data_IF_193283432687
#
_entry.id   IF_193283432687
#
_cell.length_a   1.000
_cell.length_b   1.000
_cell.length_c   1.000
_cell.angle_alpha   90.00
_cell.angle_beta   90.00
_cell.angle_gamma   90.00
#
_symmetry.space_group_name_H-M   'P 1'
#
loop_
_entity.id
_entity.type
_entity.pdbx_description
1 polymer ?
#
# COMPACT_ATOMS: atom_id res chain seq x y z
N UNK A 1 0.20 72.66 17.40
CA UNK A 1 -0.76 73.98 17.32
C UNK A 1 -1.43 74.61 16.41
N UNK A 2 -2.48 74.77 16.92
CA UNK A 2 -3.30 75.38 16.18
C UNK A 2 -3.40 76.58 15.58
N UNK A 3 -4.53 77.02 14.19
CA UNK A 3 -4.55 77.65 13.60
C UNK A 3 -5.84 78.20 13.19
N UNK A 4 -6.71 79.18 13.14
CA UNK A 4 -7.81 79.49 12.48
C UNK A 4 -7.98 79.93 11.14
N UNK A 5 -8.95 78.96 10.31
CA UNK A 5 -8.80 79.30 9.12
C UNK A 5 -9.93 80.78 8.65
N UNK A 6 -9.33 81.51 7.90
CA UNK A 6 -10.10 82.59 7.54
C UNK A 6 -11.28 82.65 7.12
N UNK A 7 -11.63 81.76 6.11
CA UNK A 7 -12.51 81.00 5.24
C UNK A 7 -13.73 80.68 5.80
N UNK A 8 -13.53 79.55 6.53
CA UNK A 8 -14.66 78.64 7.61
C UNK A 8 -14.72 79.18 8.81
N UNK A 9 -13.93 79.89 9.38
CA UNK A 9 -13.84 80.08 10.98
C UNK A 9 -13.37 79.13 11.80
N UNK A 10 -13.02 77.74 11.04
CA UNK A 10 -12.81 76.68 12.34
C UNK A 10 -11.46 76.77 12.72
N UNK A 11 -11.45 76.65 13.66
CA UNK A 11 -9.79 76.27 14.68
C UNK A 11 -9.32 74.92 14.24
N UNK A 12 -8.19 74.82 13.52
CA UNK A 12 -7.85 73.88 12.75
C UNK A 12 -6.18 73.36 13.49
N UNK A 13 -6.08 71.95 13.54
CA UNK A 13 -4.25 71.79 13.52
C UNK A 13 -3.40 72.33 11.69
N UNK A 14 -2.55 72.52 12.32
CA UNK A 14 -1.75 73.76 10.95
C UNK A 14 -1.16 72.60 10.26
N UNK A 15 -1.42 71.18 10.25
CA UNK A 15 -0.99 70.28 9.28
C UNK A 15 -1.92 70.47 7.88
N UNK A 16 -3.50 71.19 8.68
CA UNK A 16 -4.48 71.36 7.68
C UNK A 16 -3.97 72.66 6.94
N UNK A 17 -3.33 73.40 6.76
CA UNK A 17 -2.65 74.35 6.22
C UNK A 17 -1.69 74.14 5.46
N UNK A 18 -1.27 75.10 3.81
CA UNK A 18 -0.01 74.71 3.55
C UNK A 18 0.90 75.70 4.19
N UNK A 19 2.23 75.14 3.95
CA UNK A 19 3.34 76.30 4.31
C UNK A 19 3.78 77.18 3.38
N UNK A 20 3.94 78.42 3.80
CA UNK A 20 3.81 79.78 2.93
C UNK A 20 4.83 80.94 3.46
N UNK A 21 6.21 81.10 3.53
CA UNK A 21 7.39 81.19 4.49
C UNK A 21 7.16 83.21 3.58
N UNK A 22 5.90 83.53 3.33
CA UNK A 22 5.44 85.11 3.08
C UNK A 22 4.74 85.82 4.31
N UNK A 23 4.09 84.32 5.27
CA UNK A 23 3.25 84.51 6.47
C UNK A 23 4.08 84.23 7.78
N UNK A 24 3.78 85.14 8.90
CA UNK A 24 4.98 85.66 10.01
C UNK A 24 4.93 84.12 10.69
N UNK A 25 3.81 83.32 10.66
CA UNK A 25 4.04 82.02 11.03
C UNK A 25 4.01 80.88 10.23
N UNK A 26 4.51 80.84 9.22
CA UNK A 26 4.74 80.26 7.96
C UNK A 26 3.71 79.30 7.21
N UNK A 27 2.09 79.51 7.86
CA UNK A 27 0.97 78.92 7.13
C UNK A 27 0.50 79.68 6.64
N UNK A 28 -0.29 79.10 5.63
CA UNK A 28 -1.23 80.00 4.89
C UNK A 28 -2.76 80.88 5.97
N UNK A 29 -3.42 81.80 5.31
CA UNK A 29 -4.42 82.05 6.06
C UNK A 29 -5.80 81.14 6.06
N UNK A 30 -5.73 80.44 4.95
CA UNK A 30 -7.02 79.31 4.52
C UNK A 30 -6.47 78.37 4.39
N UNK A 31 -7.41 76.82 5.47
CA UNK A 31 -7.10 76.05 5.38
C UNK A 31 -7.18 75.25 3.78
N UNK A 32 -6.42 74.14 3.91
CA UNK A 32 -6.43 73.18 2.82
C UNK A 32 -7.90 73.11 2.27
N UNK A 33 -9.08 72.74 2.78
CA UNK A 33 -9.99 72.09 2.18
C UNK A 33 -10.74 73.81 1.47
N UNK A 34 -10.67 74.70 2.41
CA UNK A 34 -11.66 76.16 1.64
C UNK A 34 -10.52 76.26 0.34
N UNK A 35 -9.17 76.15 0.54
CA UNK A 35 -8.36 76.20 -0.83
C UNK A 35 -8.99 75.42 -1.65
N UNK A 36 -9.28 74.04 -1.70
CA UNK A 36 -10.05 72.81 -2.54
C UNK A 36 -10.92 73.42 -2.98
N UNK A 37 -12.25 74.03 -2.59
CA UNK A 37 -13.61 74.47 -2.77
C UNK A 37 -13.29 75.65 -3.78
N UNK A 38 -12.38 76.52 -3.84
CA UNK A 38 -11.84 77.72 -4.28
C UNK A 38 -11.30 77.33 -5.73
N UNK A 39 -10.75 76.17 -6.06
CA UNK A 39 -10.12 76.06 -7.08
C UNK A 39 -11.26 75.09 -8.03
N UNK A 40 -11.15 76.17 -9.26
CA UNK A 40 -11.66 76.10 -10.70
C UNK A 40 -11.76 74.60 -10.86
N UNK A 41 -12.40 73.76 -11.40
CA UNK A 41 -12.89 72.82 -11.50
C UNK A 41 -13.37 72.82 -13.69
N UNK A 42 -12.88 71.84 -14.22
CA UNK A 42 -13.50 71.92 -15.79
C UNK A 42 -14.37 70.45 -15.85
N UNK A 43 -15.02 70.81 -16.91
CA UNK A 43 -15.55 69.38 -17.15
C UNK A 43 -15.37 68.34 -18.43
N UNK A 44 -14.52 67.80 -18.63
CA UNK A 44 -13.48 67.06 -19.65
C UNK A 44 -14.34 65.75 -19.83
N UNK A 45 -14.21 65.50 -21.25
CA UNK A 45 -15.00 63.81 -21.65
C UNK A 45 -13.21 62.62 -21.32
N UNK A 46 -13.69 61.96 -20.72
CA UNK A 46 -12.75 60.59 -20.61
C UNK A 46 -12.37 59.95 -22.01
N UNK A 47 -11.52 60.02 -22.90
CA UNK A 47 -10.85 59.59 -24.12
C UNK A 47 -11.21 58.29 -23.89
N UNK A 48 -10.98 57.69 -23.28
CA UNK A 48 -11.28 56.11 -22.92
C UNK A 48 -12.38 55.42 -23.01
N UNK A 49 -13.25 55.71 -22.04
CA UNK A 49 -14.32 55.43 -21.88
C UNK A 49 -15.90 55.87 -22.02
N UNK A 50 -15.70 57.68 -22.71
CA UNK A 50 -16.44 58.73 -23.22
C UNK A 50 -17.46 59.41 -21.66
N UNK A 51 -17.20 58.61 -20.81
CA UNK A 51 -18.10 59.61 -19.82
C UNK A 51 -17.05 60.74 -19.38
N UNK A 52 -18.40 61.44 -18.45
CA UNK A 52 -17.71 63.04 -18.79
C UNK A 52 -17.58 62.56 -16.98
N UNK A 53 -16.09 64.02 -17.10
CA UNK A 53 -15.77 64.08 -15.26
C UNK A 53 -15.33 65.18 -14.86
N UNK A 54 -15.22 65.86 -14.03
CA UNK A 54 -14.31 66.66 -13.61
C UNK A 54 -13.23 67.04 -13.17
N UNK A 55 -12.14 67.97 -13.43
CA UNK A 55 -10.69 67.95 -12.98
C UNK A 55 -10.35 69.68 -12.96
N UNK A 56 -8.80 69.95 -11.98
CA UNK A 56 -8.64 70.67 -12.30
C UNK A 56 -8.06 71.79 -13.42
N UNK A 57 -7.48 70.61 -14.26
CA UNK A 57 -7.34 71.12 -15.41
C UNK A 57 -7.82 70.54 -16.55
N UNK A 58 -7.71 71.75 -17.95
CA UNK A 58 -8.80 71.07 -18.73
C UNK A 58 -7.87 70.47 -19.82
N UNK A 59 -6.45 70.13 -19.34
CA UNK A 59 -6.13 69.14 -20.37
C UNK A 59 -5.81 67.65 -19.99
N UNK A 60 -6.95 67.54 -19.08
CA UNK A 60 -6.81 66.13 -18.84
C UNK A 60 -7.69 65.10 -19.29
N UNK A 61 -6.99 64.07 -19.38
CA UNK A 61 -7.68 63.23 -20.59
C UNK A 61 -8.85 62.19 -20.04
N UNK A 62 -8.43 61.75 -18.73
CA UNK A 62 -8.88 60.42 -18.61
C UNK A 62 -9.51 60.71 -17.07
N UNK A 63 -10.53 60.02 -17.15
CA UNK A 63 -11.39 60.47 -15.55
C UNK A 63 -11.12 59.63 -14.19
N UNK A 64 -10.40 58.46 -14.70
CA UNK A 64 -9.56 57.67 -13.59
C UNK A 64 -7.99 57.10 -14.28
N UNK A 65 -7.23 56.70 -13.06
CA UNK A 65 -5.98 55.95 -13.07
C UNK A 65 -6.32 54.80 -14.06
N UNK A 66 -7.43 54.18 -13.37
CA UNK A 66 -7.34 53.06 -14.71
C UNK A 66 -7.77 52.93 -16.22
N UNK A 67 -8.80 53.78 -16.44
CA UNK A 67 -8.70 54.16 -17.90
C UNK A 67 -7.03 55.02 -18.77
N UNK A 68 -6.21 56.09 -17.80
CA UNK A 68 -5.06 55.86 -18.15
C UNK A 68 -4.19 54.81 -18.58
N UNK A 69 -4.03 53.94 -17.77
CA UNK A 69 -3.57 52.91 -17.56
C UNK A 69 -3.85 51.79 -18.63
N UNK A 70 -5.29 51.58 -18.99
CA UNK A 70 -5.83 51.02 -20.34
C UNK A 70 -5.16 51.56 -21.22
N UNK A 71 -5.27 53.20 -21.46
CA UNK A 71 -4.84 53.74 -22.50
C UNK A 71 -3.92 53.54 -23.18
N UNK A 72 -2.86 53.47 -22.18
CA UNK A 72 -1.74 53.06 -22.58
C UNK A 72 -0.91 52.00 -22.54
N UNK A 73 -1.86 51.01 -22.00
CA UNK A 73 -1.81 49.17 -22.65
C UNK A 73 -1.66 49.19 -23.91
N UNK A 74 -0.01 48.69 -24.32
CA UNK A 74 0.88 48.53 -25.59
C UNK A 74 0.43 47.34 -25.71
N UNK A 75 -0.23 46.42 -25.84
CA UNK A 75 -0.06 44.67 -26.65
C UNK A 75 0.00 44.62 -27.88
N UNK A 76 0.27 42.93 -28.13
CA UNK A 76 0.17 42.66 -29.05
C UNK A 76 -0.36 41.62 -29.62
N UNK A 77 -1.10 40.89 -30.37
CA UNK A 77 -1.55 39.11 -30.49
C UNK A 77 -0.80 38.88 -31.17
N UNK A 78 -0.05 37.26 -30.46
CA UNK A 78 0.57 36.46 -31.04
C UNK A 78 -0.25 34.75 -30.66
N UNK A 79 0.57 33.68 -30.77
CA UNK A 79 -0.04 32.64 -30.69
C UNK A 79 0.45 31.96 -29.20
N UNK A 80 -0.59 31.13 -28.85
CA UNK A 80 0.20 30.20 -28.01
C UNK A 80 1.05 29.12 -28.59
N UNK A 81 2.15 29.10 -27.88
CA UNK A 81 2.92 28.21 -28.58
C UNK A 81 2.43 26.40 -28.44
N UNK A 82 1.90 26.01 -27.29
CA UNK A 82 1.10 25.12 -27.00
C UNK A 82 -0.27 24.51 -27.30
N UNK A 83 -1.49 25.31 -26.69
CA UNK A 83 -2.53 24.87 -27.47
C UNK A 83 -3.42 25.91 -28.17
N UNK A 84 -1.93 26.97 -29.33
CA UNK A 84 -2.41 27.55 -30.21
C UNK A 84 -3.70 28.34 -30.23
N UNK A 85 -4.15 28.94 -28.85
CA UNK A 85 -4.73 29.69 -28.56
C UNK A 85 -4.16 31.29 -29.06
N UNK A 86 -4.86 32.29 -29.86
CA UNK A 86 -4.16 33.70 -30.10
C UNK A 86 -4.61 34.07 -28.64
N UNK A 87 -3.51 35.25 -28.27
CA UNK A 87 -2.95 35.53 -27.28
C UNK A 87 -2.66 37.02 -26.93
N UNK A 88 -2.77 37.62 -26.04
CA UNK A 88 -2.33 39.18 -26.15
C UNK A 88 -0.93 38.95 -24.68
N UNK A 89 0.15 39.71 -25.51
CA UNK A 89 1.31 39.90 -24.71
C UNK A 89 1.99 41.52 -24.92
N UNK A 90 2.92 41.88 -24.06
CA UNK A 90 3.18 43.35 -23.65
C UNK A 90 4.13 43.41 -24.94
N UNK A 91 4.08 44.61 -25.26
CA UNK A 91 4.61 44.93 -26.51
C UNK A 91 6.08 45.02 -26.46
N UNK A 92 6.84 45.26 -25.41
CA UNK A 92 7.99 44.91 -25.27
C UNK A 92 8.55 43.81 -24.50
N UNK A 93 7.67 42.37 -24.37
CA UNK A 93 8.24 41.34 -24.12
C UNK A 93 8.23 40.28 -25.97
N UNK A 94 7.38 41.09 -26.88
CA UNK A 94 7.36 40.34 -28.00
C UNK A 94 8.60 40.85 -28.72
N UNK A 95 8.77 39.52 -29.70
CA UNK A 95 10.22 39.26 -30.29
C UNK A 95 11.57 39.13 -29.41
N UNK A 96 11.07 38.98 -27.74
CA UNK A 96 12.02 38.46 -26.86
C UNK A 96 12.58 36.97 -26.93
N UNK A 97 11.32 36.47 -26.78
CA UNK A 97 11.14 34.96 -26.36
C UNK A 97 10.81 34.13 -27.78
N UNK A 98 11.35 32.93 -27.82
CA UNK A 98 11.14 31.95 -29.23
C UNK A 98 9.47 31.39 -28.68
N UNK A 99 9.23 31.29 -27.46
CA UNK A 99 8.02 30.72 -27.73
C UNK A 99 6.79 31.38 -26.39
N UNK A 100 5.47 31.89 -26.43
CA UNK A 100 4.66 32.39 -25.73
C UNK A 100 3.89 31.72 -25.29
N UNK A 101 3.16 31.82 -24.21
CA UNK A 101 1.97 30.99 -23.40
C UNK A 101 1.02 31.40 -23.01
N UNK A 102 -0.41 30.67 -23.18
CA UNK A 102 -1.72 31.72 -22.83
C UNK A 102 -1.61 31.54 -20.85
N UNK A 103 -1.16 30.75 -20.28
CA UNK A 103 -0.90 30.02 -18.99
C UNK A 103 0.21 29.33 -18.89
N UNK A 104 0.55 29.13 -17.17
CA UNK A 104 1.79 28.31 -16.69
C UNK A 104 1.32 27.05 -16.84
N UNK A 105 0.08 26.43 -17.35
CA UNK A 105 0.20 24.84 -17.59
C UNK A 105 0.67 24.96 -18.95
N UNK A 106 0.04 25.68 -20.25
CA UNK A 106 0.45 25.58 -21.70
C UNK A 106 2.09 25.62 -21.62
N UNK A 107 2.81 26.03 -20.79
CA UNK A 107 4.20 26.51 -20.62
C UNK A 107 5.51 25.07 -20.32
N UNK A 108 4.10 24.41 -18.83
CA UNK A 108 4.59 23.48 -18.74
C UNK A 108 4.58 21.97 -19.31
N UNK A 109 3.31 22.03 -20.00
CA UNK A 109 3.19 21.09 -21.12
C UNK A 109 4.22 21.13 -22.28
N UNK A 110 3.87 22.28 -22.73
CA UNK A 110 5.30 22.35 -23.77
C UNK A 110 6.69 21.73 -23.55
N UNK A 111 6.52 22.19 -22.48
CA UNK A 111 8.46 22.16 -22.11
C UNK A 111 8.80 20.72 -21.94
N UNK A 112 7.03 19.91 -21.39
CA UNK A 112 7.58 18.30 -21.59
C UNK A 112 7.78 17.93 -22.46
N UNK A 113 7.46 18.71 -23.67
CA UNK A 113 7.89 18.16 -24.70
C UNK A 113 9.05 18.30 -25.10
N UNK A 114 9.25 19.38 -25.43
CA UNK A 114 10.65 19.99 -26.19
C UNK A 114 12.10 19.02 -25.59
N UNK A 115 11.76 19.29 -24.15
CA UNK A 115 12.85 18.41 -22.98
C UNK A 115 12.37 16.50 -23.05
N UNK A 116 12.22 15.85 -24.33
CA UNK A 116 12.20 14.77 -24.02
C UNK A 116 13.68 14.55 -24.55
N UNK A 117 14.11 13.16 -23.77
CA UNK A 117 15.45 12.32 -24.21
C UNK A 117 16.55 13.24 -24.52
N UNK A 118 17.03 13.17 -25.28
CA UNK A 118 18.42 13.83 -25.78
C UNK A 118 18.34 15.37 -25.32
N UNK A 119 16.91 15.72 -26.05
CA UNK A 119 16.71 17.48 -25.96
C UNK A 119 16.70 18.17 -24.79
N UNK A 120 16.70 17.05 -23.47
CA UNK A 120 16.90 17.21 -21.96
C UNK A 120 18.77 17.65 -21.66
N UNK A 121 19.32 18.82 -21.18
CA UNK A 121 20.72 19.13 -21.07
C UNK A 121 20.98 18.02 -20.12
N UNK A 122 20.05 17.23 -19.21
CA UNK A 122 20.53 16.44 -18.32
C UNK A 122 20.18 14.89 -18.80
N UNK A 123 20.09 14.86 -19.63
CA UNK A 123 19.76 13.83 -20.70
C UNK A 123 21.24 12.98 -20.65
N UNK A 124 22.10 11.44 -19.70
CA UNK A 124 22.76 11.14 -19.84
C UNK A 124 22.98 9.49 -19.52
N UNK A 125 22.30 9.40 -20.70
CA UNK A 125 22.05 7.95 -20.92
C UNK A 125 23.16 6.76 -21.91
N UNK A 126 23.48 6.26 -21.52
CA UNK A 126 24.55 5.41 -22.28
C UNK A 126 24.14 3.59 -22.65
N UNK A 127 24.71 3.61 -24.15
CA UNK A 127 24.35 1.85 -24.19
C UNK A 127 25.03 1.14 -23.42
N UNK A 128 24.21 -0.08 -22.73
CA UNK A 128 24.97 -0.98 -22.06
C UNK A 128 24.07 -2.72 -22.34
N UNK A 129 25.18 -3.83 -22.33
CA UNK A 129 24.84 -5.31 -22.87
C UNK A 129 23.57 -5.61 -21.44
N UNK A 130 22.58 -5.94 -21.51
CA UNK A 130 21.57 -6.60 -20.47
C UNK A 130 22.49 -7.85 -20.30
N UNK A 131 22.57 -8.00 -18.57
CA UNK A 131 23.37 -9.14 -18.51
C UNK A 131 22.93 -10.40 -18.32
N UNK A 132 21.20 -10.44 -18.24
CA UNK A 132 21.00 -11.42 -18.40
C UNK A 132 20.21 -12.07 -20.11
N UNK A 133 19.79 -11.24 -20.94
CA UNK A 133 19.84 -11.67 -22.42
C UNK A 133 20.82 -11.36 -23.45
N UNK A 134 21.59 -10.30 -23.07
CA UNK A 134 22.47 -9.55 -23.81
C UNK A 134 21.97 -8.15 -24.42
N UNK A 135 20.73 -7.85 -24.37
CA UNK A 135 20.30 -6.72 -25.28
C UNK A 135 20.55 -5.75 -24.96
N UNK A 136 20.86 -5.12 -26.00
CA UNK A 136 21.02 -3.12 -25.58
C UNK A 136 20.23 -2.94 -24.81
N UNK A 137 20.51 -1.93 -24.06
CA UNK A 137 19.96 -1.17 -23.10
C UNK A 137 20.17 0.41 -22.73
N UNK A 138 19.83 1.34 -22.50
CA UNK A 138 19.89 2.74 -22.35
C UNK A 138 19.87 2.67 -20.76
N UNK A 139 20.84 2.78 -19.86
CA UNK A 139 20.71 2.68 -18.50
C UNK A 139 21.58 4.23 -18.29
N UNK A 140 21.85 4.36 -16.76
CA UNK A 140 22.29 5.81 -15.95
C UNK A 140 23.12 5.69 -15.69
N UNK A 141 24.56 6.00 -16.10
CA UNK A 141 25.93 5.82 -15.27
C UNK A 141 26.02 5.74 -13.94
N UNK A 142 25.13 5.97 -13.09
CA UNK A 142 25.37 6.06 -12.12
C UNK A 142 24.69 4.84 -11.37
N UNK A 143 23.99 4.10 -12.54
CA UNK A 143 23.81 2.23 -12.14
C UNK A 143 24.73 1.58 -12.50
N UNK A 144 25.91 1.77 -12.45
CA UNK A 144 26.94 0.95 -13.56
C UNK A 144 27.92 0.88 -12.08
N UNK A 145 27.95 2.16 -11.03
CA UNK A 145 28.81 2.43 -10.45
C UNK A 145 28.22 1.32 -8.88
N UNK A 146 26.89 1.65 -9.01
CA UNK A 146 26.07 0.33 -7.79
C UNK A 146 25.74 -0.76 -7.65
N UNK A 147 25.68 -0.97 -8.51
CA UNK A 147 25.03 -2.40 -9.62
C UNK A 147 25.53 -3.17 -9.86
N UNK A 148 25.93 -4.14 -9.55
CA UNK A 148 26.75 -5.39 -9.82
C UNK A 148 26.31 -5.81 -11.23
N UNK A 149 24.89 -5.97 -11.41
CA UNK A 149 24.43 -6.73 -12.84
C UNK A 149 23.03 -5.47 -13.02
N UNK A 150 22.71 -5.79 -13.96
CA UNK A 150 22.13 -5.04 -14.90
C UNK A 150 21.43 -5.71 -15.89
N UNK A 151 19.85 -5.12 -15.76
CA UNK A 151 18.79 -6.55 -15.99
C UNK A 151 18.07 -5.48 -17.42
N UNK A 152 17.42 -6.08 -18.30
CA UNK A 152 16.41 -5.51 -19.42
C UNK A 152 15.09 -4.55 -18.97
N UNK A 153 14.61 -6.02 -17.96
CA UNK A 153 13.59 -6.16 -17.51
C UNK A 153 13.51 -6.58 -16.43
N UNK A 154 12.22 -6.18 -15.32
CA UNK A 154 12.20 -7.28 -13.61
C UNK A 154 11.79 -8.61 -14.42
N UNK A 155 11.47 -9.15 -15.68
CA UNK A 155 11.04 -10.43 -15.92
C UNK A 155 12.71 -11.01 -16.38
N UNK A 156 13.81 -10.11 -17.15
CA UNK A 156 14.71 -10.98 -17.06
C UNK A 156 15.80 -10.76 -16.07
N UNK A 157 15.48 -10.12 -14.89
CA UNK A 157 15.98 -10.19 -14.03
C UNK A 157 15.43 -11.42 -12.44
N UNK A 158 14.34 -11.24 -12.68
CA UNK A 158 13.45 -12.64 -12.22
C UNK A 158 13.92 -14.37 -12.86
N UNK A 159 14.40 -14.20 -14.24
CA UNK A 159 14.82 -15.37 -14.84
C UNK A 159 16.24 -15.86 -14.62
N UNK A 160 17.27 -14.66 -14.04
CA UNK A 160 18.75 -14.62 -13.99
C UNK A 160 18.80 -14.70 -12.59
N UNK A 161 18.00 -14.17 -11.46
CA UNK A 161 18.47 -14.06 -9.75
C UNK A 161 19.25 -15.44 -9.61
N UNK A 162 18.23 -16.45 -9.62
CA UNK A 162 19.36 -18.11 -9.49
C UNK A 162 20.97 -18.43 -10.13
N UNK A 163 20.81 -17.71 -10.87
CA UNK A 163 21.90 -17.62 -12.01
C UNK A 163 23.05 -16.32 -11.37
N UNK A 164 22.71 -15.60 -11.23
CA UNK A 164 23.38 -13.88 -10.93
C UNK A 164 23.72 -14.01 -9.31
N UNK A 165 22.85 -14.06 -8.11
CA UNK A 165 23.02 -14.19 -7.10
C UNK A 165 22.54 -14.99 -6.01
N UNK A 166 23.51 -16.28 -6.53
CA UNK A 166 23.77 -17.62 -5.20
C UNK A 166 25.36 -17.62 -5.15
N UNK A 167 25.25 -18.50 -4.12
CA UNK A 167 26.67 -18.74 -3.25
C UNK A 167 26.97 -17.29 -2.33
N UNK A 168 28.17 -16.92 -2.78
CA UNK A 168 28.94 -16.06 -2.28
C UNK A 168 28.39 -14.66 -3.16
N UNK A 169 27.76 -14.56 -3.71
CA UNK A 169 27.39 -13.94 -5.17
C UNK A 169 26.14 -12.78 -4.07
N UNK A 170 25.32 -13.82 -3.35
CA UNK A 170 24.10 -13.09 -2.44
C UNK A 170 24.77 -12.71 -1.48
N UNK A 171 23.98 -11.05 -1.28
CA UNK A 171 23.81 -10.28 -0.24
C UNK A 171 24.09 -11.00 1.42
N UNK A 172 23.07 -12.23 1.56
CA UNK A 172 22.39 -12.91 2.50
C UNK A 172 24.01 -14.20 2.86
N UNK A 173 24.82 -14.41 1.89
CA UNK A 173 25.80 -15.41 1.97
C UNK A 173 26.84 -15.51 3.37
N UNK A 174 26.75 -16.43 4.19
CA UNK A 174 26.90 -15.88 5.58
C UNK A 174 28.46 -17.39 6.43
N UNK A 175 28.30 -18.24 5.11
CA UNK A 175 29.14 -19.43 5.48
C UNK A 175 30.37 -19.24 6.03
N UNK A 176 30.79 -19.81 6.80
CA UNK A 176 31.53 -19.66 7.83
C UNK A 176 32.24 -21.28 7.29
N UNK A 177 33.62 -21.07 7.64
CA UNK A 177 34.39 -22.14 7.49
C UNK A 177 34.92 -22.91 9.10
N UNK A 178 34.56 -24.08 9.03
CA UNK A 178 34.57 -25.30 10.52
C UNK A 178 35.36 -26.40 10.18
N UNK A 179 35.49 -27.04 11.63
CA UNK A 179 36.49 -28.02 11.30
C UNK A 179 35.32 -29.40 12.19
N UNK A 180 35.78 -30.39 11.81
CA UNK A 180 34.58 -31.46 12.41
C UNK A 180 35.19 -31.95 13.63
N UNK A 181 34.90 -31.97 14.29
CA UNK A 181 35.25 -32.82 15.61
C UNK A 181 35.83 -34.15 15.31
N UNK A 182 34.99 -35.02 14.73
CA UNK A 182 35.09 -36.33 14.67
C UNK A 182 35.91 -37.00 13.86
N UNK A 183 36.19 -35.94 12.43
CA UNK A 183 36.88 -36.46 11.42
C UNK A 183 37.90 -35.76 10.61
N UNK A 184 37.72 -34.48 11.55
CA UNK A 184 39.13 -33.07 11.64
C UNK A 184 38.87 -32.57 10.04
N UNK A 185 37.49 -33.25 9.23
CA UNK A 185 37.62 -32.58 8.02
C UNK A 185 36.94 -31.02 7.80
N UNK A 186 37.82 -29.62 6.88
CA UNK A 186 36.83 -29.00 7.17
C UNK A 186 36.08 -28.57 6.06
N UNK A 187 34.97 -27.73 6.70
CA UNK A 187 33.57 -27.47 5.87
C UNK A 187 32.98 -26.38 5.59
N UNK A 188 32.41 -25.53 5.23
CA UNK A 188 31.43 -24.69 5.15
C UNK A 188 29.90 -24.58 5.57
N UNK A 189 29.30 -23.71 6.29
CA UNK A 189 27.82 -23.95 6.58
C UNK A 189 27.74 -22.59 7.25
N UNK A 190 26.56 -22.65 7.30
CA UNK A 190 25.69 -21.02 8.33
C UNK A 190 26.08 -21.34 9.33
N UNK A 191 26.45 -20.16 10.11
CA UNK A 191 26.50 -20.24 11.60
C UNK A 191 25.11 -21.24 12.65
N UNK A 192 23.94 -20.40 12.01
CA UNK A 192 22.70 -20.73 12.37
C UNK A 192 22.52 -22.54 12.68
N UNK A 193 22.99 -23.33 11.80
CA UNK A 193 23.13 -24.64 11.41
C UNK A 193 23.97 -25.76 12.60
N UNK A 194 25.06 -24.67 13.26
CA UNK A 194 25.56 -25.05 15.06
C UNK A 194 24.22 -25.06 15.70
N UNK A 195 23.84 -26.17 16.31
CA UNK A 195 22.89 -26.52 17.16
C UNK A 195 23.51 -26.40 17.99
N UNK A 196 23.93 -26.91 18.44
CA UNK A 196 24.96 -28.03 19.66
C UNK A 196 26.30 -27.28 19.53
N UNK A 197 27.00 -27.10 21.23
CA UNK A 197 28.85 -26.64 21.25
C UNK A 197 29.40 -27.36 19.83
N UNK A 198 28.84 -28.74 19.60
CA UNK A 198 29.53 -29.46 19.18
C UNK A 198 29.68 -29.41 17.47
N UNK A 199 30.45 -29.36 16.50
CA UNK A 199 30.85 -29.30 15.25
C UNK A 199 31.21 -30.16 14.30
N UNK A 200 30.25 -31.06 13.48
CA UNK A 200 30.25 -31.74 12.72
C UNK A 200 30.33 -31.73 11.37
N UNK A 201 30.45 -32.26 10.32
CA UNK A 201 30.55 -32.32 8.88
C UNK A 201 29.38 -32.83 8.35
N UNK A 202 28.64 -34.06 9.11
CA UNK A 202 27.78 -34.68 8.05
C UNK A 202 26.98 -35.16 9.61
N UNK A 203 26.37 -35.81 9.38
CA UNK A 203 24.93 -36.43 10.47
C UNK A 203 25.93 -37.94 10.57
N UNK A 204 26.51 -38.61 9.92
CA UNK A 204 26.82 -39.37 9.89
C UNK A 204 28.18 -39.33 11.10
N UNK A 205 28.89 -38.41 11.05
CA UNK A 205 30.16 -38.01 12.06
C UNK A 205 29.42 -37.85 13.30
N UNK A 206 28.02 -37.19 13.65
CA UNK A 206 27.21 -36.86 14.80
C UNK A 206 27.46 -38.10 15.80
N UNK A 207 26.46 -38.72 15.03
CA UNK A 207 25.97 -40.25 15.12
C UNK A 207 26.90 -41.06 15.98
N UNK A 208 27.75 -40.87 15.10
CA UNK A 208 29.56 -42.21 15.65
C UNK A 208 30.08 -41.17 16.77
N UNK A 209 30.05 -39.96 16.57
CA UNK A 209 30.83 -39.28 18.15
C UNK A 209 29.98 -39.75 19.21
N UNK A 210 27.91 -39.82 18.74
CA UNK A 210 27.50 -40.25 20.26
C UNK A 210 27.29 -41.75 19.96
N UNK A 211 27.26 -42.31 19.44
CA UNK A 211 27.96 -43.74 19.54
C UNK A 211 29.14 -44.30 20.21
N UNK A 212 30.34 -43.69 19.99
CA UNK A 212 31.83 -43.66 21.07
C UNK A 212 31.52 -43.15 22.06
N UNK A 213 30.64 -41.74 22.76
CA UNK A 213 30.31 -41.89 24.07
C UNK A 213 29.01 -42.33 24.30
N UNK A 214 28.90 -43.63 23.89
CA UNK A 214 27.58 -44.34 24.77
C UNK A 214 27.77 -44.79 25.93
N UNK A 215 27.58 -43.96 27.17
CA UNK A 215 27.28 -44.06 28.77
C UNK A 215 27.40 -42.68 29.71
N UNK A 216 27.81 -42.05 28.99
CA UNK A 216 28.35 -40.41 29.77
C UNK A 216 27.60 -39.54 29.52
N UNK A 217 26.64 -40.10 28.74
CA UNK A 217 25.25 -39.24 28.56
C UNK A 217 23.98 -39.10 29.54
N UNK A 218 23.93 -38.02 30.53
CA UNK A 218 23.04 -38.07 31.36
C UNK A 218 21.67 -37.93 30.59
N UNK A 219 20.68 -38.65 30.85
CA UNK A 219 19.40 -38.36 29.77
C UNK A 219 18.34 -37.55 31.03
N UNK A 220 19.18 -37.22 31.48
CA UNK A 220 18.18 -36.98 33.16
C UNK A 220 17.04 -38.03 33.68
N UNK A 221 17.80 -38.79 33.35
CA UNK A 221 16.26 -40.08 33.80
C UNK A 221 14.91 -40.17 33.77
N UNK A 222 14.59 -40.97 34.16
CA UNK A 222 13.00 -41.99 33.93
C UNK A 222 12.56 -41.19 35.15
N UNK A 223 11.44 -41.23 35.12
CA UNK A 223 10.57 -41.46 36.25
C UNK A 223 9.10 -42.38 36.19
N UNK A 224 8.48 -42.93 36.80
CA UNK A 224 7.28 -43.45 36.61
C UNK A 224 5.80 -42.20 36.63
N UNK A 225 5.05 -42.36 35.61
CA UNK A 225 3.95 -41.07 35.28
C UNK A 225 2.81 -41.70 35.14
N UNK A 226 1.94 -41.06 35.56
CA UNK A 226 0.27 -42.04 35.50
C UNK A 226 -0.56 -41.34 34.40
N UNK A 227 -0.98 -41.98 33.55
CA UNK A 227 -1.60 -41.09 32.62
C UNK A 227 -2.69 -41.00 33.14
N UNK A 228 -3.38 -39.71 32.50
CA UNK A 228 -4.81 -38.92 32.58
C UNK A 228 -6.19 -39.34 32.63
N UNK A 229 -6.13 -40.27 31.35
CA UNK A 229 -7.04 -40.67 31.36
C UNK A 229 -7.77 -41.85 31.15
N UNK A 230 -6.39 -43.14 31.65
CA UNK A 230 -6.60 -44.24 31.99
C UNK A 230 -6.07 -44.78 33.20
N UNK A 231 -5.17 -44.22 34.16
CA UNK A 231 -4.81 -44.47 35.24
C UNK A 231 -3.10 -45.39 34.76
N UNK A 232 -3.18 -45.98 33.68
CA UNK A 232 -1.79 -46.20 34.28
C UNK A 232 -0.73 -45.71 33.94
N UNK A 233 0.46 -46.79 35.16
CA UNK A 233 1.57 -46.48 35.17
C UNK A 233 2.48 -46.62 33.97
N UNK A 234 3.62 -45.78 33.72
CA UNK A 234 4.24 -46.15 32.79
C UNK A 234 5.66 -44.60 32.66
N UNK A 235 6.53 -45.44 32.12
CA UNK A 235 7.90 -44.72 32.21
C UNK A 235 8.25 -43.34 31.33
N UNK A 236 8.33 -42.34 31.43
CA UNK A 236 8.82 -40.95 30.61
C UNK A 236 10.20 -40.43 31.36
N UNK A 237 10.72 -39.87 30.04
CA UNK A 237 11.98 -39.06 30.24
C UNK A 237 11.01 -38.25 31.68
N UNK A 238 12.26 -37.30 32.13
CA UNK A 238 12.18 -36.14 32.87
C UNK A 238 11.89 -34.81 31.95
N UNK A 239 12.51 -34.72 31.01
CA UNK A 239 12.93 -33.72 30.20
C UNK A 239 11.52 -33.48 29.30
N UNK A 240 11.06 -34.57 29.54
CA UNK A 240 9.05 -34.27 28.62
C UNK A 240 8.30 -33.81 29.08
N UNK A 241 8.78 -33.80 30.92
CA UNK A 241 7.49 -32.90 31.60
C UNK A 241 7.56 -31.95 31.81
N UNK A 242 8.96 -30.93 30.95
CA UNK A 242 9.25 -29.69 31.06
C UNK A 242 8.79 -29.00 29.62
N UNK A 243 7.82 -29.52 28.64
CA UNK A 243 7.57 -29.19 27.32
C UNK A 243 5.97 -29.96 27.64
N UNK A 244 5.21 -31.19 28.35
CA UNK A 244 4.16 -31.47 28.25
C UNK A 244 3.73 -31.41 29.80
N UNK A 245 2.53 -30.73 29.90
CA UNK A 245 1.59 -30.90 30.71
C UNK A 245 0.71 -32.21 31.35
N UNK A 246 0.65 -32.87 30.01
CA UNK A 246 -0.42 -34.05 30.05
C UNK A 246 0.81 -34.85 29.61
N UNK A 247 0.83 -36.33 29.68
CA UNK A 247 1.67 -36.79 28.97
C UNK A 247 0.78 -38.09 29.47
N UNK A 248 0.48 -39.08 28.02
CA UNK A 248 -0.53 -40.67 27.54
C UNK A 248 0.55 -41.64 27.79
N UNK A 249 0.13 -42.57 28.38
CA UNK A 249 0.39 -44.29 27.99
C UNK A 249 0.37 -44.89 26.33
N UNK A 250 -0.88 -43.93 26.03
CA UNK A 250 -1.10 -44.89 24.74
C UNK A 250 -1.84 -43.74 23.44
N UNK A 251 -1.37 -43.74 21.99
CA UNK A 251 -2.08 -42.87 21.02
C UNK A 251 -3.67 -43.12 21.20
N UNK A 252 -3.88 -43.68 21.69
CA UNK A 252 -5.72 -43.62 22.11
C UNK A 252 -6.21 -43.23 23.22
N UNK A 253 -5.29 -43.29 24.41
CA UNK A 253 -5.33 -42.17 25.54
C UNK A 253 -4.96 -40.89 24.96
N UNK A 254 -4.14 -40.61 23.90
CA UNK A 254 -3.70 -39.19 23.26
C UNK A 254 -4.88 -38.29 23.06
N UNK A 255 -5.60 -39.27 22.28
CA UNK A 255 -6.68 -38.73 21.15
C UNK A 255 -8.15 -38.24 22.24
N UNK A 256 -7.92 -38.87 23.26
CA UNK A 256 -9.52 -38.85 24.18
C UNK A 256 -8.90 -37.59 25.31
N UNK A 257 -7.70 -37.52 25.57
CA UNK A 257 -7.44 -36.53 26.85
C UNK A 257 -7.13 -35.17 25.42
N UNK A 258 -6.73 -35.06 23.93
CA UNK A 258 -6.91 -34.06 23.53
C UNK A 258 -7.89 -33.34 23.23
N UNK A 259 -9.18 -34.42 22.89
CA UNK A 259 -10.30 -33.78 22.96
C UNK A 259 -10.95 -33.67 24.47
N UNK A 260 -10.69 -34.13 25.40
CA UNK A 260 -11.14 -33.57 26.81
C UNK A 260 -10.58 -32.23 27.03
N UNK A 261 -9.01 -32.01 26.91
CA UNK A 261 -8.13 -31.51 27.83
C UNK A 261 -8.06 -30.03 26.54
N UNK A 262 -8.24 -30.15 25.16
CA UNK A 262 -7.65 -29.31 24.66
C UNK A 262 -8.75 -28.39 23.33
N UNK A 263 -10.36 -28.95 23.51
CA UNK A 263 -11.25 -29.35 22.57
C UNK A 263 -12.15 -28.43 23.35
N UNK A 264 -13.15 -27.73 22.39
CA UNK A 264 -14.52 -26.97 22.81
C UNK A 264 -13.46 -25.39 23.96
N UNK A 265 -14.73 -24.79 24.35
CA UNK A 265 -13.95 -23.96 25.71
C UNK A 265 -12.54 -23.90 25.66
N UNK A 266 -11.64 -25.18 26.13
CA UNK A 266 -10.60 -25.00 26.48
C UNK A 266 -9.64 -24.77 25.31
N UNK A 267 -10.45 -24.85 24.00
CA UNK A 267 -8.94 -24.46 23.24
C UNK A 267 -8.99 -22.98 23.41
N UNK A 268 -7.70 -22.44 23.23
CA UNK A 268 -6.89 -21.55 22.62
C UNK A 268 -7.77 -20.30 21.77
N UNK A 269 -8.08 -21.29 20.83
CA UNK A 269 -8.73 -20.62 19.29
C UNK A 269 -10.79 -20.35 20.37
N UNK A 270 -10.57 -21.27 20.94
CA UNK A 270 -12.43 -20.70 21.43
C UNK A 270 -12.60 -19.69 21.83
N UNK A 271 -13.87 -18.52 21.29
CA UNK A 271 -14.09 -17.13 21.33
C UNK A 271 -15.05 -17.36 22.44
N UNK A 272 -15.03 -16.50 24.10
CA UNK A 272 -16.50 -16.29 24.38
C UNK A 272 -17.46 -15.92 24.23
N UNK A 273 -16.56 -14.66 23.37
CA UNK A 273 -17.94 -13.54 23.03
C UNK A 273 -18.78 -14.20 22.14
N UNK A 274 -19.21 -15.00 21.57
CA UNK A 274 -19.77 -15.62 20.48
C UNK A 274 -20.73 -16.42 21.42
N UNK A 275 -22.18 -16.09 21.09
CA UNK A 275 -23.88 -16.84 21.68
C UNK A 275 -23.42 -18.01 20.78
N UNK A 276 -24.50 -19.14 21.50
CA UNK A 276 -24.42 -20.15 20.74
C UNK A 276 -25.11 -20.04 19.29
N UNK A 277 -26.31 -18.85 18.86
CA UNK A 277 -27.02 -18.50 17.38
C UNK A 277 -25.85 -17.72 16.76
N UNK A 278 -25.11 -17.16 17.20
CA UNK A 278 -23.83 -17.06 16.31
C UNK A 278 -22.76 -18.09 15.68
N UNK A 279 -22.41 -18.98 16.79
CA UNK A 279 -21.94 -20.45 16.48
C UNK A 279 -22.64 -21.42 15.23
N UNK A 280 -23.96 -21.07 15.62
CA UNK A 280 -25.07 -21.98 14.75
C UNK A 280 -24.44 -21.55 13.24
N UNK A 281 -24.83 -20.19 13.24
CA UNK A 281 -24.81 -19.49 11.99
C UNK A 281 -23.47 -19.42 11.33
N UNK A 282 -22.42 -19.33 11.59
CA UNK A 282 -20.84 -19.61 11.14
C UNK A 282 -20.48 -20.80 11.24
N UNK A 283 -21.33 -22.07 11.79
CA UNK A 283 -21.28 -23.05 11.61
C UNK A 283 -19.87 -23.74 12.55
N UNK A 284 -19.96 -23.15 13.23
CA UNK A 284 -17.88 -23.28 14.58
C UNK A 284 -19.16 -24.08 16.07
N UNK A 285 -19.82 -25.38 15.67
CA UNK A 285 -20.28 -26.19 16.94
C UNK A 285 -19.87 -27.22 16.46
N UNK A 286 -19.61 -28.46 17.36
CA UNK A 286 -19.11 -30.13 17.68
C UNK A 286 -20.03 -30.74 16.37
N UNK A 287 -21.34 -30.85 16.77
CA UNK A 287 -22.17 -31.65 15.79
C UNK A 287 -21.64 -30.90 14.13
N UNK A 288 -21.80 -29.72 13.95
CA UNK A 288 -21.61 -29.66 12.57
C UNK A 288 -20.39 -29.95 12.16
N UNK A 289 -19.11 -30.38 13.05
CA UNK A 289 -18.15 -30.90 12.33
C UNK A 289 -18.54 -32.65 12.47
N UNK A 290 -19.35 -33.11 13.18
CA UNK A 290 -19.51 -34.54 13.32
C UNK A 290 -19.97 -34.63 11.97
N UNK A 291 -21.01 -33.94 11.74
CA UNK A 291 -22.04 -33.98 10.10
C UNK A 291 -21.34 -34.08 9.15
N UNK A 292 -20.13 -33.21 9.15
CA UNK A 292 -18.80 -32.89 8.03
C UNK A 292 -18.82 -34.29 7.76
N UNK A 293 -18.09 -34.85 9.05
CA UNK A 293 -17.27 -36.09 9.37
C UNK A 293 -17.77 -37.58 8.71
N UNK A 294 -19.17 -37.25 8.83
CA UNK A 294 -20.14 -38.42 8.66
C UNK A 294 -20.19 -38.42 7.40
N UNK A 295 -20.83 -37.03 6.40
CA UNK A 295 -20.89 -37.21 5.03
C UNK A 295 -19.50 -37.56 4.04
N UNK A 296 -18.28 -37.04 4.56
CA UNK A 296 -16.97 -37.95 4.21
C UNK A 296 -16.56 -39.03 4.55
N UNK A 297 -17.22 -39.85 5.32
CA UNK A 297 -17.03 -41.16 5.76
C UNK A 297 -17.73 -41.89 5.14
N UNK A 298 -19.68 -41.99 4.82
CA UNK A 298 -20.21 -42.24 4.00
C UNK A 298 -19.37 -42.30 2.59
N UNK A 299 -19.10 -41.35 1.54
CA UNK A 299 -18.42 -41.16 0.66
C UNK A 299 -17.63 -41.35 0.64
N UNK A 300 -16.87 -42.42 1.35
CA UNK A 300 -15.47 -42.92 1.12
C UNK A 300 -14.37 -41.81 0.75
N UNK A 301 -14.85 -40.66 1.55
CA UNK A 301 -13.01 -39.36 1.72
C UNK A 301 -13.39 -39.11 -0.28
N UNK A 302 -14.02 -39.28 -1.21
CA UNK A 302 -14.24 -39.19 -2.46
C UNK A 302 -15.18 -38.26 -2.97
N UNK A 303 -14.81 -37.07 -3.89
CA UNK A 303 -15.84 -36.50 -4.69
C UNK A 303 -17.10 -37.34 -5.52
N UNK A 304 -18.28 -37.17 -5.31
CA UNK A 304 -19.28 -37.70 -5.89
C UNK A 304 -19.47 -37.16 -7.18
N UNK A 305 -18.92 -36.19 -7.63
CA UNK A 305 -19.03 -35.53 -9.10
C UNK A 305 -17.83 -36.33 -9.68
N UNK A 306 -16.27 -35.83 -9.54
CA UNK A 306 -15.43 -36.08 -10.40
C UNK A 306 -14.90 -37.47 -9.64
N UNK A 307 -14.98 -38.36 -8.61
CA UNK A 307 -14.02 -39.49 -7.65
C UNK A 307 -12.85 -38.73 -7.51
N UNK A 308 -12.14 -37.53 -7.26
CA UNK A 308 -11.19 -37.60 -6.56
C UNK A 308 -10.96 -37.60 -5.32
N UNK A 309 -9.56 -38.42 -4.72
CA UNK A 309 -9.66 -38.78 -3.22
C UNK A 309 -7.86 -38.57 -2.79
N UNK A 310 -7.75 -37.24 -3.67
CA UNK A 310 -6.30 -37.06 -3.30
C UNK A 310 -6.47 -36.45 -1.47
N UNK A 311 -7.58 -35.93 -0.57
CA UNK A 311 -7.66 -35.17 -0.02
C UNK A 311 -7.64 -33.55 0.28
N UNK A 312 -7.40 -33.30 1.42
CA UNK A 312 -7.23 -32.31 1.56
C UNK A 312 -8.02 -30.92 0.66
N UNK A 313 -8.97 -30.93 -0.36
CA UNK A 313 -9.80 -30.30 -1.07
C UNK A 313 -11.06 -30.77 -1.05
N UNK A 314 -11.68 -31.38 0.27
CA UNK A 314 -13.10 -31.93 0.09
C UNK A 314 -13.82 -30.71 1.07
N UNK A 315 -15.50 -31.01 0.37
CA UNK A 315 -16.55 -29.81 1.02
C UNK A 315 -17.57 -30.72 1.34
N UNK A 316 -17.81 -30.53 2.37
CA UNK A 316 -19.81 -31.20 2.92
C UNK A 316 -20.62 -30.26 2.00
N UNK A 317 -21.31 -30.31 0.69
CA UNK A 317 -22.31 -29.60 0.12
C UNK A 317 -23.50 -29.63 1.08
N UNK A 318 -24.06 -29.02 1.29
CA UNK A 318 -25.85 -29.15 1.65
C UNK A 318 -26.49 -29.24 0.11
N UNK A 319 -27.49 -30.53 0.24
CA UNK A 319 -28.34 -30.43 -0.85
C UNK A 319 -29.43 -29.21 -0.96
N UNK A 320 -29.95 -29.35 0.61
CA UNK A 320 -30.87 -28.02 0.60
C UNK A 320 -29.68 -27.33 1.82
N UNK A 321 -29.93 -26.29 1.14
CA UNK A 321 -28.49 -25.06 1.48
C UNK A 321 -29.29 -24.90 3.36
N UNK A 322 -27.95 -24.15 3.48
CA UNK A 322 -28.02 -24.21 5.03
C UNK A 322 -28.59 -23.25 5.74
N UNK A 323 -29.21 -22.04 4.82
CA UNK A 323 -29.67 -20.54 5.79
C UNK A 323 -31.58 -21.22 5.92
N UNK A 324 -31.85 -21.61 4.89
CA UNK A 324 -33.32 -21.93 4.41
C UNK A 324 -33.61 -22.77 5.04
N UNK A 325 -33.17 -24.08 5.01
CA UNK A 325 -33.50 -25.89 6.04
C UNK A 325 -32.85 -25.70 7.12
N UNK A 326 -33.14 -25.27 8.11
CA UNK A 326 -32.59 -25.70 9.41
C UNK A 326 -32.64 -27.00 10.26
N UNK A 327 -33.72 -27.42 9.60
CA UNK A 327 -34.28 -28.97 10.41
C UNK A 327 -33.34 -29.85 9.31
N UNK A 328 -33.07 -29.64 7.88
CA UNK A 328 -31.89 -30.54 7.39
C UNK A 328 -30.67 -30.48 7.79
N UNK A 329 -30.13 -29.73 8.43
CA UNK A 329 -28.35 -28.96 8.37
C UNK A 329 -27.53 -30.10 8.35
N UNK A 330 -28.00 -31.05 9.59
CA UNK A 330 -27.36 -31.98 10.21
C UNK A 330 -27.95 -33.33 10.05
N UNK A 331 -28.95 -33.25 8.57
CA UNK A 331 -28.94 -34.31 7.91
C UNK A 331 -28.02 -35.38 7.10
N UNK A 332 -27.60 -36.34 7.28
CA UNK A 332 -26.44 -37.09 6.84
C UNK A 332 -26.72 -36.79 5.36
N UNK A 333 -28.26 -36.96 5.25
CA UNK A 333 -28.73 -37.50 3.67
C UNK A 333 -28.83 -35.66 2.83
N UNK A 334 -28.86 -34.80 3.50
CA UNK A 334 -28.56 -33.62 2.80
C UNK A 334 -27.17 -33.44 2.92
N UNK A 335 -26.35 -33.86 3.08
CA UNK A 335 -24.78 -33.70 2.47
C UNK A 335 -24.69 -34.28 1.63
N UNK A 336 -23.60 -33.50 0.67
CA UNK A 336 -22.38 -34.30 -0.58
C UNK A 336 -20.97 -34.07 -0.47
N UNK A 337 -19.99 -34.95 -0.47
CA UNK A 337 -19.08 -34.49 -1.05
C UNK A 337 -18.78 -34.27 -1.81
N UNK A 338 -17.62 -32.87 -2.01
CA UNK A 338 -17.38 -32.32 -3.20
C UNK A 338 -15.80 -31.79 -3.41
N UNK A 339 -15.09 -31.66 -4.11
CA UNK A 339 -14.07 -31.14 -4.15
C UNK A 339 -14.09 -29.98 -4.54
N UNK A 340 -13.14 -29.06 -4.07
CA UNK A 340 -13.30 -27.17 -3.93
C UNK A 340 -13.31 -27.24 -5.72
N UNK A 341 -13.22 -27.82 -6.54
CA UNK A 341 -13.39 -27.80 -8.18
C UNK A 341 -14.92 -27.95 -8.23
N UNK A 342 -15.26 -28.68 -7.98
CA UNK A 342 -16.67 -29.27 -8.35
C UNK A 342 -17.57 -28.63 -6.81
N UNK A 343 -17.43 -28.47 -5.59
CA UNK A 343 -18.06 -27.65 -5.06
C UNK A 343 -18.06 -26.18 -5.85
N UNK A 344 -17.14 -25.43 -6.15
CA UNK A 344 -17.03 -24.11 -6.63
C UNK A 344 -18.01 -24.23 -7.98
N UNK A 345 -17.90 -25.40 -8.76
CA UNK A 345 -18.40 -25.30 -10.07
C UNK A 345 -20.48 -25.44 -9.91
N UNK A 346 -20.64 -26.35 -8.62
CA UNK A 346 -21.99 -26.47 -8.89
C UNK A 346 -22.16 -24.53 -8.38
N UNK A 347 -21.91 -24.10 -7.37
CA UNK A 347 -22.16 -22.82 -6.76
C UNK A 347 -22.05 -21.86 -7.88
N UNK A 348 -21.35 -21.70 -8.86
CA UNK A 348 -20.77 -20.71 -10.21
C UNK A 348 -22.13 -21.08 -11.18
N UNK A 349 -22.78 -22.30 -11.19
CA UNK A 349 -23.89 -21.90 -11.76
C UNK A 349 -25.40 -22.50 -11.68
N UNK A 350 -25.24 -22.62 -10.16
CA UNK A 350 -27.27 -23.22 -9.57
C UNK A 350 -26.92 -21.69 -8.18
N UNK A 351 -25.85 -21.29 -7.70
CA UNK A 351 -26.28 -19.70 -6.56
C UNK A 351 -25.57 -20.59 -5.36
N UNK A 352 -26.15 -20.02 -4.00
CA UNK A 352 -25.82 -20.50 -3.26
C UNK A 352 -27.08 -20.42 -2.18
N UNK A 353 -28.11 -20.36 -2.33
CA UNK A 353 -29.83 -20.01 -1.84
C UNK A 353 -30.41 -21.12 -2.88
N UNK A 354 -31.86 -21.05 -2.31
CA UNK A 354 -32.39 -22.37 -2.94
C UNK A 354 -32.27 -23.56 -3.71
N UNK A 355 -31.12 -24.10 -3.30
CA UNK A 355 -30.22 -25.45 -3.42
C UNK A 355 -31.21 -26.01 -3.57
N UNK A 356 -31.21 -27.31 -4.35
CA UNK A 356 -32.21 -28.74 -4.49
C UNK A 356 -31.76 -29.60 -4.69
N UNK A 357 -32.33 -31.13 -4.87
CA UNK A 357 -32.14 -32.34 -5.12
C UNK A 357 -31.53 -32.14 -6.52
N UNK A 358 -32.81 -31.84 -7.55
CA UNK A 358 -32.52 -31.67 -9.05
C UNK A 358 -31.76 -30.97 -9.95
N UNK A 359 -31.08 -30.00 -8.98
CA UNK A 359 -29.93 -29.11 -9.18
C UNK A 359 -28.42 -30.11 -9.45
N UNK A 360 -28.91 -31.05 -8.13
CA UNK A 360 -27.35 -31.48 -7.44
C UNK A 360 -27.27 -32.82 -8.53
N UNK A 361 -28.37 -33.36 -8.75
CA UNK A 361 -28.78 -34.24 -9.73
C UNK A 361 -28.51 -34.10 -11.41
N UNK A 362 -28.94 -32.79 -11.81
CA UNK A 362 -28.42 -32.68 -12.88
C UNK A 362 -26.49 -32.34 -13.14
N UNK A 363 -26.47 -31.00 -11.99
CA UNK A 363 -25.12 -30.95 -11.93
C UNK A 363 -24.18 -32.14 -11.83
N UNK A 364 -24.25 -33.44 -11.49
CA UNK A 364 -23.84 -34.16 -11.10
C UNK A 364 -24.02 -35.53 -12.32
N UNK A 365 -24.74 -35.45 -13.26
CA UNK A 365 -25.06 -36.06 -14.28
C UNK A 365 -24.37 -35.88 -15.51
N UNK A 366 -24.20 -34.16 -15.78
CA UNK A 366 -23.55 -33.65 -16.77
C UNK A 366 -22.14 -33.02 -16.79
N UNK A 367 -21.40 -33.44 -15.06
CA UNK A 367 -19.80 -33.30 -14.84
C UNK A 367 -19.64 -34.08 -14.80
N UNK A 368 -20.00 -35.66 -14.40
CA UNK A 368 -19.46 -37.06 -14.21
C UNK A 368 -18.41 -36.92 -14.90
N UNK A 369 -17.24 -37.25 -14.69
CA UNK A 369 -15.85 -37.96 -15.40
C UNK A 369 -15.89 -39.50 -15.38
#
# INVERSE_FOLDING_TARGET
MQKTCKECGKTLDIVNFNKDKSYKDGYESKCKECRKKLRKKHKNICKLCGKSFESIRKTTKYCSRTCQDLAHRKRVLTICAYCKSTIEVVKSKYGKYEYYYCNQTCRTEHLKELMKGTNNPNYNRIKYLCDGCKKEILVIPYQLKTQKYIFCSNECYKSNIGKFFTGENNSNYNHKEYVCEWCGKKFKRKPSQNRDDHIYCSKTCYFEFRKYNKGNIDRGGTLIYICPICGKEFKVYKSRLNYSKNIYCSRQCSNIGWSKFYSGENSPAWNPDLTDKERIEQRHYPEYNNWRVSVYCRDKYTCQCCGDSTGHNLNAHHIYNYMEHKKLRLEISNGITLCKKCHKKFHDIYGYTNNNEEQLNEFLILNKF
#
